data_IF_151066518014
#
_entry.id   IF_151066518014
#
_cell.length_a   1.000
_cell.length_b   1.000
_cell.length_c   1.000
_cell.angle_alpha   90.00
_cell.angle_beta   90.00
_cell.angle_gamma   90.00
#
_symmetry.space_group_name_H-M   'P 1'
#
loop_
_entity.id
_entity.type
_entity.pdbx_description
1 polymer ?
#
# COMPACT_ATOMS: atom_id res chain seq x y z
N UNK A 1 69.39 -49.84 -6.93
CA UNK A 1 68.44 -48.76 -6.91
C UNK A 1 67.65 -48.68 -7.87
N UNK A 2 65.84 -48.89 -7.60
CA UNK A 2 64.74 -48.55 -8.38
C UNK A 2 63.81 -48.94 -8.21
N UNK A 3 63.74 -49.68 -6.95
CA UNK A 3 62.18 -50.26 -6.34
C UNK A 3 61.38 -48.88 -5.91
N UNK A 4 62.74 -48.35 -4.86
CA UNK A 4 62.11 -47.31 -3.96
C UNK A 4 61.42 -46.17 -4.33
N UNK A 5 62.43 -45.82 -5.64
CA UNK A 5 61.83 -44.36 -6.77
C UNK A 5 60.19 -44.29 -7.41
N UNK A 6 60.17 -46.05 -7.48
CA UNK A 6 58.58 -46.27 -8.15
C UNK A 6 57.36 -46.25 -7.26
N UNK A 7 57.86 -46.80 -5.86
CA UNK A 7 57.17 -46.75 -4.96
C UNK A 7 56.46 -45.22 -4.56
N UNK A 8 57.48 -44.86 -4.46
CA UNK A 8 57.25 -43.16 -3.94
C UNK A 8 56.84 -42.09 -4.77
N UNK A 9 56.93 -42.47 -6.38
CA UNK A 9 56.30 -41.82 -7.15
C UNK A 9 54.60 -42.07 -7.72
N UNK A 10 54.55 -43.41 -7.44
CA UNK A 10 53.44 -44.26 -7.11
C UNK A 10 52.05 -43.33 -6.06
N UNK A 11 52.52 -43.72 -5.06
CA UNK A 11 52.03 -43.18 -3.58
C UNK A 11 52.16 -41.39 -3.85
N UNK A 12 52.59 -40.69 -4.32
CA UNK A 12 52.64 -39.04 -4.69
C UNK A 12 51.35 -39.38 -5.99
N UNK A 13 51.64 -39.80 -6.77
CA UNK A 13 50.28 -39.53 -8.00
C UNK A 13 49.32 -40.48 -7.09
N UNK A 14 48.84 -41.58 -6.41
CA UNK A 14 47.91 -41.83 -6.35
C UNK A 14 47.19 -40.37 -4.74
N UNK A 15 48.26 -39.91 -4.29
CA UNK A 15 47.85 -38.47 -3.60
C UNK A 15 47.15 -37.42 -4.58
N UNK A 16 47.79 -37.59 -5.18
CA UNK A 16 47.72 -36.38 -6.43
C UNK A 16 46.05 -36.23 -6.88
N UNK A 17 45.85 -37.66 -7.40
CA UNK A 17 44.30 -38.38 -7.48
C UNK A 17 43.23 -38.03 -6.76
N UNK A 18 43.19 -38.81 -5.34
CA UNK A 18 42.67 -38.46 -3.96
C UNK A 18 42.46 -37.22 -3.81
N UNK A 19 43.31 -36.16 -4.09
CA UNK A 19 43.17 -34.69 -3.68
C UNK A 19 42.49 -34.19 -4.72
N UNK A 20 42.91 -34.43 -6.16
CA UNK A 20 41.88 -33.77 -7.23
C UNK A 20 40.61 -34.24 -7.25
N UNK A 21 40.11 -35.47 -6.80
CA UNK A 21 38.88 -36.21 -6.60
C UNK A 21 38.13 -35.73 -5.22
N UNK A 22 38.92 -34.90 -4.42
CA UNK A 22 37.85 -34.76 -3.31
C UNK A 22 37.84 -33.20 -3.43
N UNK A 23 38.67 -32.49 -4.39
CA UNK A 23 38.23 -31.12 -4.77
C UNK A 23 37.31 -30.81 -5.43
N UNK A 24 37.65 -31.81 -6.74
CA UNK A 24 36.15 -31.99 -7.77
C UNK A 24 35.26 -32.07 -7.08
N UNK A 25 34.87 -33.23 -5.90
CA UNK A 25 33.62 -33.87 -5.19
C UNK A 25 33.07 -32.36 -4.36
N UNK A 26 34.70 -31.90 -3.75
CA UNK A 26 34.18 -30.74 -3.00
C UNK A 26 33.17 -29.20 -3.72
N UNK A 27 33.63 -29.27 -4.82
CA UNK A 27 33.24 -28.07 -6.04
C UNK A 27 32.08 -28.22 -6.83
N UNK A 28 31.37 -29.86 -7.10
CA UNK A 28 30.40 -29.95 -7.65
C UNK A 28 28.80 -30.52 -6.22
N UNK A 29 29.29 -30.33 -5.29
CA UNK A 29 28.61 -30.19 -3.95
C UNK A 29 28.41 -28.47 -3.39
N UNK A 30 29.42 -27.80 -3.68
CA UNK A 30 29.01 -26.66 -3.82
C UNK A 30 28.14 -25.90 -5.04
N UNK A 31 28.60 -26.48 -6.26
CA UNK A 31 27.65 -26.09 -7.08
C UNK A 31 26.21 -26.44 -7.11
N UNK A 32 26.08 -27.46 -6.65
CA UNK A 32 24.71 -28.12 -6.43
C UNK A 32 23.93 -27.61 -5.82
N UNK A 33 24.19 -27.02 -4.30
CA UNK A 33 24.15 -26.25 -3.50
C UNK A 33 23.84 -25.09 -3.76
N UNK A 34 24.68 -23.97 -4.56
CA UNK A 34 24.26 -22.90 -5.44
C UNK A 34 23.08 -22.73 -6.52
N UNK A 35 22.99 -24.43 -7.56
CA UNK A 35 21.74 -24.47 -8.15
C UNK A 35 20.49 -24.43 -7.37
N UNK A 36 20.74 -24.64 -6.21
CA UNK A 36 19.83 -25.29 -5.24
C UNK A 36 18.92 -24.14 -4.89
N UNK A 37 20.27 -23.05 -4.31
CA UNK A 37 19.91 -22.39 -3.74
C UNK A 37 19.06 -21.31 -4.56
N UNK A 38 19.68 -21.03 -5.83
CA UNK A 38 19.15 -20.30 -7.15
C UNK A 38 17.81 -20.37 -7.55
N UNK A 39 17.83 -21.55 -7.47
CA UNK A 39 16.11 -22.45 -7.84
C UNK A 39 15.17 -21.86 -6.94
N UNK A 40 15.54 -21.80 -5.73
CA UNK A 40 14.69 -21.65 -4.91
C UNK A 40 14.28 -19.64 -4.40
N UNK A 41 15.36 -18.97 -5.22
CA UNK A 41 14.81 -17.46 -5.25
C UNK A 41 14.48 -17.65 -6.20
N UNK A 42 15.00 -18.40 -7.69
CA UNK A 42 13.75 -18.49 -8.79
C UNK A 42 12.36 -18.10 -8.61
N UNK A 43 12.13 -19.38 -7.62
CA UNK A 43 10.57 -19.90 -7.40
C UNK A 43 9.90 -18.60 -6.60
N UNK A 44 10.71 -18.29 -5.77
CA UNK A 44 9.79 -16.55 -4.59
C UNK A 44 9.91 -15.54 -5.49
N UNK A 45 10.53 -15.68 -6.57
CA UNK A 45 10.47 -14.40 -7.07
C UNK A 45 9.31 -14.44 -8.37
N UNK A 46 9.18 -15.61 -9.03
CA UNK A 46 8.02 -15.91 -10.12
C UNK A 46 6.81 -16.35 -9.32
N UNK A 47 6.68 -16.49 -7.66
CA UNK A 47 5.68 -16.21 -6.99
C UNK A 47 5.28 -14.68 -6.64
N UNK A 48 6.58 -14.38 -6.31
CA UNK A 48 5.57 -12.85 -6.42
C UNK A 48 5.45 -11.99 -7.30
N UNK A 49 5.84 -12.29 -8.46
CA UNK A 49 5.88 -11.79 -9.84
C UNK A 49 3.94 -12.01 -9.97
N UNK A 50 3.62 -13.33 -10.14
CA UNK A 50 2.59 -14.09 -10.04
C UNK A 50 1.65 -12.91 -9.45
N UNK A 51 1.56 -13.20 -8.02
CA UNK A 51 1.20 -12.29 -6.74
C UNK A 51 0.47 -10.63 -7.15
N UNK A 52 1.83 -9.89 -7.88
CA UNK A 52 1.75 -8.93 -8.01
C UNK A 52 0.47 -8.48 -9.35
N UNK A 53 0.50 -9.84 -10.55
CA UNK A 53 -0.06 -9.68 -11.03
C UNK A 53 -1.63 -10.24 -10.90
N UNK A 54 -2.04 -10.56 -9.74
CA UNK A 54 -3.28 -10.63 -9.25
C UNK A 54 -3.85 -9.80 -8.83
N UNK A 55 -2.99 -9.22 -7.91
CA UNK A 55 -3.42 -8.28 -7.38
C UNK A 55 -3.81 -6.45 -7.88
N UNK A 56 -2.76 -6.46 -9.29
CA UNK A 56 -3.06 -5.31 -10.39
C UNK A 56 -4.97 -5.68 -10.68
N UNK A 57 -4.91 -6.75 -11.29
CA UNK A 57 -5.84 -7.27 -11.95
C UNK A 57 -7.46 -6.97 -10.99
N UNK A 58 -7.26 -7.68 -9.64
CA UNK A 58 -8.33 -7.47 -8.69
C UNK A 58 -8.28 -5.79 -8.55
N UNK A 59 -7.52 -5.07 -8.29
CA UNK A 59 -7.69 -3.47 -7.83
C UNK A 59 -8.53 -2.85 -9.05
N UNK A 60 -7.82 -3.72 -10.65
CA UNK A 60 -8.31 -2.75 -11.51
C UNK A 60 -10.07 -3.65 -11.52
N UNK A 61 -10.49 -4.54 -11.08
CA UNK A 61 -12.27 -5.21 -10.82
C UNK A 61 -12.53 -4.33 -10.48
N UNK A 62 -11.93 -3.98 -9.15
CA UNK A 62 -13.02 -3.70 -7.89
C UNK A 62 -13.25 -2.17 -7.91
N UNK A 63 -12.14 -1.07 -8.64
CA UNK A 63 -12.25 -0.22 -8.92
C UNK A 63 -13.64 -0.07 -10.29
N UNK A 64 -13.29 -1.12 -11.26
CA UNK A 64 -14.32 -0.96 -12.29
C UNK A 64 -15.70 -1.40 -11.71
N UNK A 65 -15.89 -2.55 -10.55
CA UNK A 65 -17.32 -2.05 -9.89
C UNK A 65 -18.03 -1.40 -9.68
N UNK A 66 -17.08 -0.40 -8.51
CA UNK A 66 -17.69 0.62 -8.24
C UNK A 66 -18.06 1.74 -9.16
N UNK A 67 -17.67 1.74 -10.68
CA UNK A 67 -17.64 2.27 -11.71
C UNK A 67 -18.60 1.57 -12.46
N UNK A 68 -19.24 0.23 -12.58
CA UNK A 68 -20.55 0.08 -13.35
C UNK A 68 -21.94 0.00 -12.65
N UNK A 69 -21.83 -0.17 -11.18
CA UNK A 69 -22.78 0.22 -11.10
C UNK A 69 -23.28 1.74 -11.29
N UNK A 70 -22.38 2.51 -12.23
CA UNK A 70 -22.77 4.21 -11.83
C UNK A 70 -22.80 4.64 -13.57
N UNK A 71 -23.98 4.97 -14.24
CA UNK A 71 -24.28 5.82 -14.78
C UNK A 71 -23.95 6.99 -14.75
N UNK A 72 -23.27 7.78 -15.87
CA UNK A 72 -23.05 8.82 -15.86
C UNK A 72 -24.20 10.28 -15.56
N UNK A 73 -25.00 9.64 -14.73
CA UNK A 73 -25.94 10.86 -15.20
C UNK A 73 -26.88 10.61 -13.87
N UNK A 74 -26.52 8.97 -12.73
CA UNK A 74 -27.63 8.68 -12.13
C UNK A 74 -27.24 9.24 -10.73
N UNK A 75 -28.01 9.17 -9.79
CA UNK A 75 -27.29 8.85 -8.49
C UNK A 75 -26.26 7.77 -8.24
N UNK A 76 -25.15 7.81 -7.41
CA UNK A 76 -24.11 6.68 -6.82
C UNK A 76 -24.82 5.80 -5.91
N UNK A 77 -25.12 4.52 -6.29
CA UNK A 77 -25.23 3.43 -5.50
C UNK A 77 -23.98 2.56 -4.79
N UNK A 78 -24.69 2.43 -3.81
CA UNK A 78 -23.43 1.44 -3.09
C UNK A 78 -23.34 0.24 -3.60
N UNK A 79 -22.36 -0.78 -3.71
CA UNK A 79 -21.89 -1.50 -4.20
C UNK A 79 -22.26 -2.68 -3.06
N UNK A 80 -22.51 -4.15 -3.69
CA UNK A 80 -22.92 -5.21 -2.81
C UNK A 80 -21.77 -5.55 -1.76
N UNK A 81 -22.17 -5.98 -0.82
CA UNK A 81 -21.34 -6.46 0.33
C UNK A 81 -20.41 -7.42 -0.04
N UNK A 82 -20.79 -8.24 -0.98
CA UNK A 82 -20.27 -9.86 -1.74
C UNK A 82 -18.81 -9.35 -2.47
N UNK A 83 -19.21 -8.30 -3.04
CA UNK A 83 -18.12 -7.63 -3.88
C UNK A 83 -16.76 -7.26 -2.84
N UNK A 84 -17.33 -6.79 -2.33
CA UNK A 84 -15.69 -5.84 -1.30
C UNK A 84 -15.17 -7.44 -0.41
N UNK A 85 -15.88 -8.32 0.18
CA UNK A 85 -15.79 -9.57 0.90
C UNK A 85 -14.97 -10.30 -0.23
N UNK A 86 -15.72 -10.48 -1.36
CA UNK A 86 -14.68 -11.53 -2.12
C UNK A 86 -13.12 -10.72 -2.85
N UNK A 87 -13.35 -9.50 -2.84
CA UNK A 87 -12.10 -8.81 -3.10
C UNK A 87 -10.98 -8.55 -1.90
N UNK A 88 -11.66 -8.31 -0.89
CA UNK A 88 -11.02 -8.49 0.38
C UNK A 88 -10.13 -9.93 0.80
N UNK A 89 -11.25 -10.77 0.64
CA UNK A 89 -10.46 -12.15 1.03
C UNK A 89 -8.87 -12.52 -0.31
N UNK A 90 -9.33 -12.15 -1.87
CA UNK A 90 -8.53 -12.07 -2.75
C UNK A 90 -7.31 -11.61 -2.77
N UNK A 91 -7.18 -10.58 -1.75
CA UNK A 91 -5.98 -9.20 -2.02
C UNK A 91 -5.46 -9.49 -0.61
N UNK A 92 -6.28 -10.27 0.49
CA UNK A 92 -5.14 -10.76 1.71
C UNK A 92 -4.60 -11.54 1.45
N UNK A 93 -4.78 -12.80 0.95
CA UNK A 93 -4.68 -13.95 0.32
C UNK A 93 -3.11 -13.25 -0.29
N UNK A 94 -2.93 -12.18 -0.59
CA UNK A 94 -1.63 -12.33 -1.61
C UNK A 94 -0.92 -11.18 -0.76
N UNK A 95 -1.26 -10.93 0.66
CA UNK A 95 -0.32 -9.99 1.33
C UNK A 95 1.17 -10.50 1.28
N UNK A 96 0.97 -12.35 1.87
CA UNK A 96 2.35 -12.36 2.30
C UNK A 96 3.60 -12.16 1.04
N UNK A 97 3.29 -12.25 -0.22
CA UNK A 97 4.36 -11.94 -1.26
C UNK A 97 4.39 -10.47 -1.46
N UNK A 98 3.86 -9.60 -0.84
CA UNK A 98 4.16 -7.98 -0.95
C UNK A 98 5.10 -7.47 -0.04
N UNK A 99 5.90 -6.30 -0.41
CA UNK A 99 6.46 -5.41 0.73
C UNK A 99 5.61 -4.77 1.82
N UNK A 100 5.79 -4.36 2.55
CA UNK A 100 5.04 -3.78 3.77
C UNK A 100 4.62 -2.46 3.52
N UNK A 101 5.17 -1.65 2.63
CA UNK A 101 4.67 -0.62 1.46
C UNK A 101 3.41 -0.63 0.83
N UNK A 102 3.74 -2.14 -0.01
CA UNK A 102 2.06 -2.13 -0.96
C UNK A 102 1.45 -2.69 0.14
N UNK A 103 1.43 -3.93 1.24
CA UNK A 103 0.64 -3.97 2.33
C UNK A 103 -0.17 -2.94 2.99
N UNK A 104 0.66 -2.16 3.34
CA UNK A 104 0.18 -1.00 3.88
C UNK A 104 -1.18 -0.04 2.61
N UNK A 105 -0.92 0.16 1.52
CA UNK A 105 -1.44 0.82 0.52
C UNK A 105 -2.36 -0.34 -0.02
N UNK A 106 -2.27 -1.26 -0.23
CA UNK A 106 -3.59 -1.90 -0.18
C UNK A 106 -5.20 -2.15 0.89
N UNK A 107 -4.10 -2.42 2.16
CA UNK A 107 -5.05 -1.92 3.45
C UNK A 107 -5.98 -0.54 3.49
N UNK A 108 -5.15 0.17 3.04
CA UNK A 108 -5.78 1.57 2.98
C UNK A 108 -7.05 1.92 1.38
N UNK A 109 -6.44 0.76 0.68
CA UNK A 109 -7.40 0.48 -0.89
C UNK A 109 -8.92 0.19 -0.53
N UNK A 110 -8.55 -1.07 0.66
CA UNK A 110 -9.82 -2.00 1.16
C UNK A 110 -10.54 -0.25 2.08
N UNK A 111 -9.95 -0.30 3.07
CA UNK A 111 -10.64 0.98 3.72
C UNK A 111 -11.56 1.73 2.61
N UNK A 112 -10.55 2.46 1.98
CA UNK A 112 -11.79 3.03 1.47
C UNK A 112 -12.77 2.49 0.31
N UNK A 113 -12.78 1.56 -0.49
CA UNK A 113 -13.75 0.00 -0.88
C UNK A 113 -14.82 -0.11 0.11
N UNK A 114 -14.32 0.10 1.53
CA UNK A 114 -15.42 -0.56 2.19
C UNK A 114 -16.37 0.67 2.79
N UNK A 115 -16.30 2.06 2.34
CA UNK A 115 -16.82 3.17 2.14
C UNK A 115 -17.58 3.62 0.90
N UNK A 116 -17.22 2.54 0.09
CA UNK A 116 -18.36 2.25 -1.11
C UNK A 116 -19.28 1.14 -0.86
N UNK A 117 -19.70 0.66 0.10
CA UNK A 117 -20.18 -0.57 0.66
C UNK A 117 -21.79 0.09 1.62
N UNK A 118 -22.81 -0.43 1.55
CA UNK A 118 -24.28 -0.29 2.53
C UNK A 118 -24.01 -1.45 3.52
N UNK A 119 -23.06 -1.45 4.71
CA UNK A 119 -23.48 -2.20 5.35
C UNK A 119 -24.93 -2.58 5.99
N UNK A 120 -25.44 -1.29 6.26
CA UNK A 120 -27.16 -1.34 6.96
C UNK A 120 -27.91 -0.64 5.61
N UNK A 121 -28.33 -1.19 4.69
CA UNK A 121 -29.50 -0.47 3.79
C UNK A 121 -30.56 -0.39 4.21
N UNK A 122 -31.18 -0.62 5.12
CA UNK A 122 -32.82 -0.69 5.43
C UNK A 122 -33.04 0.58 6.79
N UNK A 123 -31.75 0.38 8.06
CA UNK A 123 -32.29 1.49 9.24
C UNK A 123 -31.73 1.79 9.14
N UNK A 124 -30.57 3.01 8.33
CA UNK A 124 -29.85 4.39 8.81
C UNK A 124 -30.67 5.19 8.03
N UNK A 125 -31.69 5.77 8.80
CA UNK A 125 -32.41 7.09 7.98
C UNK A 125 -31.63 8.47 7.64
N UNK A 126 -30.63 8.51 8.56
CA UNK A 126 -29.74 9.71 9.03
C UNK A 126 -28.84 10.06 7.53
N UNK A 127 -28.65 9.16 6.68
CA UNK A 127 -27.61 9.51 5.55
C UNK A 127 -29.13 9.63 4.33
N UNK A 128 -28.82 10.78 3.75
CA UNK A 128 -29.63 11.35 2.87
C UNK A 128 -29.07 10.97 1.50
N UNK A 129 -29.79 10.48 0.80
CA UNK A 129 -29.20 10.12 -0.81
C UNK A 129 -28.06 11.13 -1.46
N UNK A 130 -28.16 12.19 -1.14
CA UNK A 130 -27.18 13.03 -1.90
C UNK A 130 -25.97 12.70 -1.01
N UNK A 131 -26.10 12.40 0.46
CA UNK A 131 -24.56 12.43 1.06
C UNK A 131 -24.28 11.18 0.87
N UNK A 132 -24.93 10.37 0.31
CA UNK A 132 -24.15 8.76 -0.02
C UNK A 132 -23.72 8.61 -1.36
N UNK A 133 -24.66 9.46 -2.03
CA UNK A 133 -23.63 9.67 -3.54
C UNK A 133 -22.33 10.30 -3.40
N UNK A 134 -22.15 11.04 -2.69
CA UNK A 134 -20.80 12.18 -2.58
C UNK A 134 -20.33 11.21 -2.16
N UNK A 135 -20.54 10.78 -0.93
CA UNK A 135 -19.23 9.59 -0.10
C UNK A 135 -18.91 8.74 -1.39
N UNK A 136 -19.62 7.90 -2.09
CA UNK A 136 -19.20 7.06 -2.90
C UNK A 136 -18.27 7.61 -4.00
N UNK A 137 -18.40 9.05 -4.63
CA UNK A 137 -17.87 9.22 -5.45
C UNK A 137 -16.42 9.91 -4.74
N UNK A 138 -16.51 10.05 -3.90
CA UNK A 138 -15.03 10.52 -3.11
C UNK A 138 -14.50 9.26 -2.96
N UNK A 139 -14.76 8.15 -2.52
CA UNK A 139 -13.76 6.70 -2.21
C UNK A 139 -13.54 6.64 -3.71
N UNK A 140 -14.49 6.96 -4.36
CA UNK A 140 -14.02 6.05 -6.17
C UNK A 140 -12.70 7.08 -6.80
N UNK A 141 -12.75 7.94 -6.68
CA UNK A 141 -11.40 9.09 -7.32
C UNK A 141 -10.30 8.47 -6.03
N UNK A 142 -10.66 8.17 -4.75
CA UNK A 142 -9.26 8.02 -3.75
C UNK A 142 -8.88 6.59 -4.09
N UNK A 143 -9.59 5.41 -4.43
CA UNK A 143 -9.49 4.24 -5.21
C UNK A 143 -9.07 4.28 -6.52
N UNK A 144 -9.24 5.19 -7.39
CA UNK A 144 -8.67 5.37 -8.94
C UNK A 144 -6.96 6.03 -8.43
N UNK A 145 -6.93 7.05 -8.32
CA UNK A 145 -5.73 7.46 -7.17
C UNK A 145 -4.53 6.31 -6.58
N UNK A 146 -5.22 5.35 -5.45
CA UNK A 146 -4.47 4.50 -5.04
C UNK A 146 -4.43 3.17 -5.93
N UNK A 147 -5.56 2.98 -6.48
CA UNK A 147 -4.95 1.98 -7.98
C UNK A 147 -3.34 2.32 -9.03
N UNK A 148 -3.64 3.72 -9.54
CA UNK A 148 -2.70 3.85 -10.15
C UNK A 148 -1.47 3.80 -9.57
N UNK A 149 -1.21 4.21 -8.45
CA UNK A 149 0.07 4.44 -7.79
C UNK A 149 0.58 2.94 -7.27
N UNK A 150 -0.44 2.04 -6.73
CA UNK A 150 -0.17 0.23 -6.12
C UNK A 150 0.62 -0.31 -7.51
N UNK A 151 -0.37 0.39 -8.65
CA UNK A 151 -0.04 -1.02 -10.09
C UNK A 151 0.86 -0.22 -10.32
N UNK A 152 1.50 1.33 -10.40
CA UNK A 152 3.15 1.63 -10.90
C UNK A 152 4.11 0.76 -10.19
N UNK A 153 4.05 0.82 -8.87
CA UNK A 153 4.52 0.26 -7.81
C UNK A 153 4.93 -1.51 -7.85
N UNK A 154 4.12 -2.29 -8.02
CA UNK A 154 3.77 -3.72 -8.09
C UNK A 154 4.69 -3.92 -9.64
N UNK A 155 4.45 -3.15 -10.28
CA UNK A 155 4.77 -3.36 -11.77
C UNK A 155 6.64 -2.54 -11.80
N UNK A 156 6.96 -2.12 -11.16
CA UNK A 156 8.32 -2.18 -10.79
C UNK A 156 8.68 -2.77 -10.24
N UNK A 157 8.05 -3.39 -9.04
CA UNK A 157 8.90 -4.83 -8.56
C UNK A 157 9.06 -5.74 -9.47
N UNK A 158 8.48 -5.72 -10.86
CA UNK A 158 7.87 -7.43 -11.42
C UNK A 158 9.39 -6.64 -12.62
N UNK A 159 9.30 -5.81 -12.90
CA UNK A 159 10.28 -5.38 -14.48
C UNK A 159 11.30 -4.89 -13.33
N UNK A 160 11.71 -4.47 -12.55
CA UNK A 160 12.91 -3.93 -12.33
C UNK A 160 13.44 -2.63 -12.88
N UNK A 161 12.12 -1.58 -12.63
CA UNK A 161 12.42 -0.69 -13.01
C UNK A 161 13.08 0.50 -12.37
N UNK A 162 14.12 1.39 -12.60
CA UNK A 162 15.06 2.34 -11.61
C UNK A 162 14.13 3.33 -10.87
N UNK A 163 12.47 3.40 -11.27
CA UNK A 163 11.98 4.52 -10.95
C UNK A 163 11.26 4.00 -9.77
N UNK A 164 11.66 4.35 -8.40
CA UNK A 164 10.67 4.28 -7.15
C UNK A 164 9.97 5.06 -7.56
N UNK A 165 8.26 4.35 -7.41
CA UNK A 165 7.24 5.04 -7.28
C UNK A 165 7.00 5.46 -5.86
N UNK A 166 7.14 7.00 -5.50
CA UNK A 166 7.03 7.04 -3.92
C UNK A 166 5.39 6.48 -3.08
N UNK A 167 4.80 5.50 -3.35
CA UNK A 167 3.87 4.85 -2.81
C UNK A 167 3.61 5.40 -1.20
N UNK A 168 4.43 5.18 -0.35
CA UNK A 168 4.62 5.69 0.63
C UNK A 168 4.16 6.87 1.06
N UNK A 169 5.17 8.19 0.51
CA UNK A 169 4.18 9.81 0.32
C UNK A 169 2.72 9.76 -0.03
N UNK A 170 2.26 8.73 -1.55
CA UNK A 170 0.93 9.03 -1.63
C UNK A 170 0.31 8.40 -0.81
N UNK A 171 -0.37 7.22 -0.23
CA UNK A 171 -0.53 6.86 0.73
C UNK A 171 -0.38 7.66 2.22
N UNK A 172 0.59 7.99 2.87
CA UNK A 172 1.13 9.35 3.80
C UNK A 172 0.20 10.43 3.28
N UNK A 173 -0.06 10.90 2.31
CA UNK A 173 -0.73 12.30 1.97
C UNK A 173 -2.39 12.01 1.87
N UNK A 174 -2.72 10.87 1.28
CA UNK A 174 -4.21 10.42 1.09
C UNK A 174 -4.52 10.66 2.29
N UNK A 175 -4.31 9.78 3.14
CA UNK A 175 -4.44 9.24 4.58
C UNK A 175 -4.48 10.38 5.57
N UNK A 176 -3.45 11.65 5.13
CA UNK A 176 -3.49 12.91 6.24
C UNK A 176 -4.90 13.98 5.26
N UNK A 177 -5.22 13.71 3.69
CA UNK A 177 -6.16 14.20 3.12
C UNK A 177 -7.70 13.80 3.54
N UNK A 178 -7.39 12.57 3.77
CA UNK A 178 -8.94 11.98 4.63
C UNK A 178 -9.22 12.48 5.74
N UNK A 179 -8.11 12.67 6.55
CA UNK A 179 -7.98 12.89 7.91
C UNK A 179 -8.95 14.41 8.05
N UNK A 180 -8.45 15.46 7.10
CA UNK A 180 -8.39 16.74 7.49
C UNK A 180 -9.89 16.66 6.60
N UNK A 181 -10.23 15.63 5.96
CA UNK A 181 -11.79 16.01 5.28
C UNK A 181 -12.71 15.26 6.44
N UNK A 182 -12.59 14.95 7.35
CA UNK A 182 -13.55 13.98 8.35
C UNK A 182 -14.57 15.79 8.68
N UNK A 183 -16.00 15.22 8.73
CA UNK A 183 -16.92 15.73 8.90
C UNK A 183 -17.00 16.00 10.13
N UNK A 184 -16.49 15.19 11.65
CA UNK A 184 -15.99 15.59 12.41
C UNK A 184 -15.58 16.99 12.83
N UNK A 185 -14.55 17.79 12.05
CA UNK A 185 -14.14 18.50 12.15
C UNK A 185 -14.57 19.86 11.14
N UNK A 186 -16.04 19.68 10.79
CA UNK A 186 -16.63 20.70 9.58
C UNK A 186 -16.90 22.07 10.27
N UNK A 187 -16.86 21.97 11.60
CA UNK A 187 -17.34 23.27 12.89
C UNK A 187 -16.26 24.12 13.36
N UNK A 188 -14.82 23.06 13.18
CA UNK A 188 -13.78 23.86 13.71
C UNK A 188 -13.11 25.03 12.85
N UNK A 189 -13.05 25.97 13.82
CA UNK A 189 -12.28 27.57 12.99
C UNK A 189 -11.02 27.32 13.12
N UNK A 190 -9.84 27.40 12.17
CA UNK A 190 -8.67 27.46 12.69
C UNK A 190 -7.97 28.63 11.55
N UNK A 191 -7.17 29.14 11.80
CA UNK A 191 -6.20 30.17 10.91
C UNK A 191 -5.40 29.98 9.54
N UNK A 192 -5.48 30.28 8.47
CA UNK A 192 -4.88 29.83 6.94
C UNK A 192 -5.47 28.66 6.30
N UNK A 193 -6.46 28.82 6.38
CA UNK A 193 -7.23 28.07 5.25
C UNK A 193 -7.67 28.15 3.58
N UNK A 194 -6.38 28.51 3.01
CA UNK A 194 -5.65 28.00 1.90
C UNK A 194 -5.77 27.02 1.16
N UNK A 195 -5.63 26.29 1.62
CA UNK A 195 -5.62 24.70 1.63
C UNK A 195 -6.68 23.96 2.14
N UNK A 196 -6.37 23.87 3.45
CA UNK A 196 -7.17 22.96 4.14
C UNK A 196 -8.93 23.60 4.27
N UNK A 197 -9.80 23.51 3.89
CA UNK A 197 -10.94 24.21 4.05
C UNK A 197 -12.21 22.96 4.89
N UNK A 198 -12.50 23.29 6.40
CA UNK A 198 -12.85 22.31 7.08
C UNK A 198 -14.82 22.62 6.80
N UNK A 199 -14.93 23.08 5.55
CA UNK A 199 -16.39 23.02 5.32
C UNK A 199 -17.31 22.07 5.08
N UNK A 200 -16.95 20.33 5.33
CA UNK A 200 -17.49 19.24 4.62
C UNK A 200 -18.06 19.19 3.34
N UNK A 201 -17.19 20.07 2.38
CA UNK A 201 -17.62 19.90 1.16
C UNK A 201 -16.38 19.38 0.43
N UNK A 202 -14.89 19.58 0.87
CA UNK A 202 -13.44 19.57 0.21
C UNK A 202 -13.49 18.02 0.31
N UNK A 203 -13.19 17.93 -0.93
CA UNK A 203 -12.54 16.29 -1.19
C UNK A 203 -11.58 16.03 -1.07
N UNK A 204 -10.70 14.84 -0.54
CA UNK A 204 -9.47 14.96 -0.16
C UNK A 204 -8.38 14.80 -1.40
N UNK A 205 -9.18 14.26 -2.48
CA UNK A 205 -8.21 14.74 -3.77
C UNK A 205 -8.10 15.85 -4.08
N UNK A 206 -9.05 17.12 -3.91
CA UNK A 206 -9.10 18.27 -4.11
C UNK A 206 -8.24 19.05 -3.15
N UNK A 207 -7.93 18.88 -1.84
CA UNK A 207 -6.85 18.75 -0.82
C UNK A 207 -5.40 18.19 -1.62
N UNK A 208 -5.68 17.14 -2.24
CA UNK A 208 -3.85 16.56 -2.72
C UNK A 208 -3.60 17.27 -3.74
N UNK A 209 -4.42 17.95 -4.92
CA UNK A 209 -4.06 18.18 -5.59
C UNK A 209 -3.46 20.08 -5.38
N UNK A 210 -3.74 20.28 -4.36
CA UNK A 210 -3.23 21.87 -3.53
C UNK A 210 -2.04 21.41 -2.98
N UNK A 211 -2.05 20.69 -2.44
CA UNK A 211 -1.03 20.15 -1.81
C UNK A 211 0.12 19.74 -2.54
N UNK A 212 0.04 19.53 -3.61
CA UNK A 212 0.78 18.57 -4.84
C UNK A 212 1.51 20.49 -5.31
N UNK A 213 0.72 20.69 -5.83
CA UNK A 213 0.83 22.46 -6.12
C UNK A 213 1.69 23.53 -5.01
N UNK A 214 1.27 23.16 -3.99
CA UNK A 214 2.29 24.26 -2.78
C UNK A 214 2.34 23.00 -1.44
N UNK A 215 3.09 22.50 -1.34
CA UNK A 215 3.63 21.48 -0.38
C UNK A 215 3.59 22.49 0.80
N UNK A 216 4.78 23.19 0.95
CA UNK A 216 5.31 24.19 1.89
C UNK A 216 4.22 25.02 2.77
N UNK A 217 2.93 25.51 1.99
CA UNK A 217 2.10 25.86 2.39
C UNK A 217 1.14 24.93 3.46
N UNK A 218 0.91 23.24 2.77
CA UNK A 218 0.23 22.05 3.13
C UNK A 218 0.94 22.43 4.36
N UNK A 219 1.92 21.75 4.53
CA UNK A 219 2.49 21.15 6.23
C UNK A 219 2.53 22.45 7.21
N UNK A 220 2.53 23.64 7.00
CA UNK A 220 2.25 24.85 7.55
C UNK A 220 1.06 24.89 8.02
N UNK A 221 -0.05 24.64 7.00
CA UNK A 221 -1.35 25.00 7.41
C UNK A 221 -2.08 23.11 8.37
N UNK A 222 -1.40 22.31 7.95
CA UNK A 222 -1.60 21.01 8.54
C UNK A 222 -1.19 20.88 9.79
N UNK A 223 0.76 21.79 10.56
CA UNK A 223 0.81 21.68 11.79
C UNK A 223 0.31 22.78 12.91
N UNK A 224 -0.46 24.11 12.02
CA UNK A 224 -1.46 24.91 12.70
C UNK A 224 -3.30 24.01 12.47
N UNK A 225 -3.15 22.96 12.06
CA UNK A 225 -4.43 22.14 12.01
C UNK A 225 -4.24 21.59 13.51
N UNK A 226 -3.12 20.46 13.59
CA UNK A 226 -3.46 19.90 14.69
C UNK A 226 -2.78 20.67 16.08
N UNK A 227 -2.53 21.90 15.54
CA UNK A 227 -1.86 23.00 16.92
C UNK A 227 -3.37 23.22 17.66
N UNK A 228 -4.45 23.43 16.53
CA UNK A 228 -6.05 23.87 17.17
C UNK A 228 -6.50 22.67 17.62
N UNK A 229 -6.44 21.58 17.52
CA UNK A 229 -7.30 20.53 17.75
C UNK A 229 -6.80 20.20 18.65
N UNK A 230 -5.25 20.20 19.13
CA UNK A 230 -4.90 19.94 20.55
C UNK A 230 -5.16 20.67 21.69
N UNK A 231 -5.35 22.08 21.57
CA UNK A 231 -5.94 23.42 21.86
C UNK A 231 -7.29 23.44 22.30
N UNK A 232 -8.12 23.21 20.85
CA UNK A 232 -9.63 23.70 21.09
C UNK A 232 -10.57 23.26 21.07
N UNK A 233 -10.41 21.53 20.62
CA UNK A 233 -11.28 20.75 20.07
C UNK A 233 -11.74 19.66 21.36
N UNK A 234 -10.76 19.17 22.35
CA UNK A 234 -10.97 18.26 22.63
C UNK A 234 -11.05 18.68 24.10
N UNK A 235 -12.31 18.69 24.43
CA UNK A 235 -12.95 17.97 25.98
C UNK A 235 -12.35 16.87 26.23
N UNK A 236 -11.85 16.69 28.00
CA UNK A 236 -11.70 15.33 28.60
C UNK A 236 -12.44 14.29 27.99
N UNK A 237 -13.15 13.85 27.66
CA UNK A 237 -14.60 12.83 26.92
C UNK A 237 -13.66 12.50 25.32
N UNK A 238 -13.54 13.40 24.17
CA UNK A 238 -12.91 13.11 23.35
C UNK A 238 -11.34 13.34 22.77
N UNK A 239 -10.59 13.72 23.98
CA UNK A 239 -9.45 13.82 23.94
C UNK A 239 -9.03 12.27 23.89
N UNK A 240 -9.15 11.40 24.86
CA UNK A 240 -8.94 10.14 24.98
C UNK A 240 -9.21 9.11 23.90
N UNK A 241 -10.09 9.34 22.89
CA UNK A 241 -10.30 9.04 21.67
C UNK A 241 -9.47 9.64 20.66
N UNK A 242 -9.65 11.07 20.43
CA UNK A 242 -9.08 11.40 19.23
C UNK A 242 -7.53 11.38 19.28
N UNK A 243 -7.02 11.80 20.17
CA UNK A 243 -5.07 11.78 20.64
C UNK A 243 -4.41 10.89 19.56
N UNK A 244 -4.93 9.63 20.00
CA UNK A 244 -4.55 8.48 19.01
C UNK A 244 -4.51 8.63 17.94
N UNK A 245 -5.18 9.06 17.56
CA UNK A 245 -5.58 9.01 16.10
C UNK A 245 -4.90 10.45 14.97
N UNK A 246 -4.76 11.53 15.90
CA UNK A 246 -3.75 12.45 15.90
C UNK A 246 -2.69 12.31 15.69
N UNK A 247 -2.06 11.60 16.63
CA UNK A 247 -0.67 10.75 16.31
C UNK A 247 -0.12 10.01 15.49
N UNK A 248 -1.07 9.29 15.22
CA UNK A 248 -1.04 8.35 14.07
C UNK A 248 -1.01 9.03 12.70
N UNK A 249 -1.90 9.78 12.77
CA UNK A 249 -1.42 10.98 11.36
C UNK A 249 -0.38 11.78 11.21
N UNK A 250 0.30 12.86 12.44
CA UNK A 250 1.17 13.43 12.61
C UNK A 250 2.52 12.47 12.41
N UNK A 251 2.60 11.33 12.80
CA UNK A 251 3.70 10.37 12.25
C UNK A 251 4.00 9.87 10.79
N UNK A 252 2.70 10.65 10.05
CA UNK A 252 3.12 10.38 8.90
C UNK A 252 3.27 11.65 7.72
N UNK A 253 3.77 12.75 8.83
CA UNK A 253 4.18 14.38 8.19
C UNK A 253 5.89 13.95 7.42
N UNK A 254 6.77 12.87 7.99
CA UNK A 254 8.29 13.02 7.61
C UNK A 254 7.95 12.24 6.28
N UNK A 255 7.25 11.70 5.20
CA UNK A 255 6.70 10.98 4.39
C UNK A 255 6.22 11.80 3.30
N UNK A 256 5.21 12.97 3.72
CA UNK A 256 5.03 13.92 2.62
C UNK A 256 6.13 15.39 2.47
#
# INVERSE_FOLDING_TARGET
MDAWSTIIGGAIALAGAFGTAYMNRKSEEKKQKLQFEHSKLQMVFDDRKASCRKIIDEIYKAVKMVRLYQPYDNAWEPIKKEYFESTSEALTKEFIFVDEKAEQALKLFLNIMSDTVLWDWETDPSFSHPDKDRMIRRAYEELEYLSEHITGFLRSQIYLTNEEPLIQSKVALLKICRFVCDERFKELKFSNQDIIKLNGWQSPMEIIRLAESNMSLFKSELTNFFSSLKTNYLNDKNREYFMPEIAKIEKLLPYI
#
